data_IF_949009857309
#
_entry.id   IF_949009857309
#
_cell.length_a   1.000
_cell.length_b   1.000
_cell.length_c   1.000
_cell.angle_alpha   90.00
_cell.angle_beta   90.00
_cell.angle_gamma   90.00
#
_symmetry.space_group_name_H-M   'P 1'
#
loop_
_entity.id
_entity.type
_entity.pdbx_description
1 polymer ?
#
# COMPACT_ATOMS: atom_id res chain seq x y z
N UNK A 1 20.92 4.27 2.82
CA UNK A 1 21.39 5.60 3.45
C UNK A 1 20.07 5.64 4.14
N UNK A 2 20.42 5.92 5.47
CA UNK A 2 19.31 6.18 6.56
C UNK A 2 19.87 8.35 6.07
N UNK A 3 18.40 8.41 5.29
CA UNK A 3 17.84 10.08 5.33
C UNK A 3 17.35 10.54 6.42
N UNK A 4 18.05 10.94 7.54
CA UNK A 4 18.24 11.89 8.50
C UNK A 4 17.69 12.83 8.29
N UNK A 5 15.90 13.15 7.90
CA UNK A 5 15.03 14.28 7.64
C UNK A 5 14.51 15.01 8.60
N UNK A 6 14.98 15.88 8.70
CA UNK A 6 14.30 17.03 9.41
C UNK A 6 12.83 17.80 9.58
N UNK A 7 12.28 17.23 8.20
CA UNK A 7 11.23 17.45 7.63
C UNK A 7 9.67 16.96 8.18
N UNK A 8 9.85 16.32 9.72
CA UNK A 8 8.32 15.74 10.38
C UNK A 8 7.22 16.87 9.68
N UNK A 9 7.94 18.16 9.66
CA UNK A 9 6.66 19.21 10.04
C UNK A 9 5.75 19.24 8.85
N UNK A 10 6.38 19.25 7.49
CA UNK A 10 5.59 19.22 6.46
C UNK A 10 5.08 17.87 6.22
N UNK A 11 5.41 16.62 6.63
CA UNK A 11 5.18 15.34 6.73
C UNK A 11 3.41 15.68 7.47
N UNK A 12 3.57 15.68 8.64
CA UNK A 12 2.66 15.91 9.42
C UNK A 12 1.77 16.67 8.81
N UNK A 13 1.81 18.22 8.64
CA UNK A 13 0.61 18.97 7.56
C UNK A 13 0.19 18.01 6.19
N UNK A 14 1.34 17.36 5.83
CA UNK A 14 0.54 16.32 4.42
C UNK A 14 -0.50 15.43 4.81
N UNK A 15 0.03 14.56 6.27
CA UNK A 15 -0.52 13.87 6.73
C UNK A 15 -2.02 14.32 7.05
N UNK A 16 -2.34 15.07 8.04
CA UNK A 16 -3.50 15.95 8.53
C UNK A 16 -4.35 16.46 7.41
N UNK A 17 -3.68 17.35 6.21
CA UNK A 17 -4.39 18.34 5.29
C UNK A 17 -4.92 16.53 4.46
N UNK A 18 -4.34 15.39 4.04
CA UNK A 18 -4.51 14.46 3.18
C UNK A 18 -5.82 13.93 3.81
N UNK A 19 -6.40 13.50 5.17
CA UNK A 19 -7.12 12.77 5.99
C UNK A 19 -8.56 13.04 5.13
N UNK A 20 -8.57 14.44 5.15
CA UNK A 20 -9.73 14.78 5.09
C UNK A 20 -10.12 14.30 3.01
N UNK A 21 -9.60 14.42 2.46
CA UNK A 21 -9.25 14.51 0.63
C UNK A 21 -9.15 12.95 0.25
N UNK A 22 -8.76 12.22 1.32
CA UNK A 22 -8.45 10.24 0.63
C UNK A 22 -9.92 10.28 0.16
N UNK A 23 -10.73 10.61 0.30
CA UNK A 23 -12.02 9.79 -0.49
C UNK A 23 -11.98 10.52 -2.24
N UNK A 24 -11.42 11.61 -2.15
CA UNK A 24 -11.70 12.44 -3.72
C UNK A 24 -9.71 11.60 -4.31
N UNK A 25 -8.91 11.36 -3.67
CA UNK A 25 -7.78 10.58 -4.15
C UNK A 25 -8.55 9.59 -5.59
N UNK A 26 -7.96 9.65 -6.35
CA UNK A 26 -7.93 8.19 -7.55
C UNK A 26 -7.00 7.15 -6.77
N UNK A 27 -7.03 5.99 -7.51
CA UNK A 27 -6.79 4.85 -6.98
C UNK A 27 -4.79 4.98 -7.14
N UNK A 28 -4.25 5.68 -8.01
CA UNK A 28 -2.72 6.10 -8.48
C UNK A 28 -2.57 6.89 -7.25
N UNK A 29 -3.38 7.86 -6.71
CA UNK A 29 -3.08 9.01 -5.82
C UNK A 29 -3.24 8.08 -4.45
N UNK A 30 -3.79 6.94 -3.69
CA UNK A 30 -3.98 6.67 -2.43
C UNK A 30 -2.25 5.38 -2.94
N UNK A 31 -2.04 5.05 -3.80
CA UNK A 31 -0.93 4.36 -3.85
C UNK A 31 0.64 4.62 -3.45
N UNK A 32 0.41 5.86 -4.43
CA UNK A 32 1.25 7.03 -4.19
C UNK A 32 1.82 7.37 -2.68
N UNK A 33 0.96 8.18 -2.19
CA UNK A 33 1.14 8.88 -0.91
C UNK A 33 1.20 7.40 -0.02
N UNK A 34 0.85 6.29 0.23
CA UNK A 34 1.06 5.58 0.99
C UNK A 34 2.69 5.18 0.56
N UNK A 35 3.13 4.78 -0.75
CA UNK A 35 4.65 4.73 -1.18
C UNK A 35 5.61 5.76 -0.76
N UNK A 36 5.18 6.71 -0.38
CA UNK A 36 6.16 7.73 -0.42
C UNK A 36 6.69 7.73 1.31
N UNK A 37 5.36 7.33 1.88
CA UNK A 37 5.45 7.58 3.51
C UNK A 37 6.51 6.43 4.06
N UNK A 38 5.85 5.01 3.38
CA UNK A 38 6.72 4.00 3.39
C UNK A 38 8.10 4.30 3.10
N UNK A 39 8.68 5.09 2.02
CA UNK A 39 9.57 5.39 1.81
C UNK A 39 10.89 6.29 2.64
N UNK A 40 9.92 7.07 2.77
CA UNK A 40 10.57 8.06 4.07
C UNK A 40 10.37 7.59 5.31
N UNK A 41 10.36 6.19 5.34
CA UNK A 41 10.01 5.25 6.88
C UNK A 41 8.93 6.13 7.89
N UNK A 42 8.13 7.03 7.49
CA UNK A 42 6.94 7.80 8.01
C UNK A 42 6.18 6.74 8.87
N UNK A 43 6.48 6.80 9.92
CA UNK A 43 5.64 5.74 10.64
C UNK A 43 4.21 6.86 11.62
N UNK A 44 3.21 6.81 10.73
CA UNK A 44 1.80 7.47 10.83
C UNK A 44 0.88 6.86 10.78
N UNK A 45 0.80 5.53 11.93
CA UNK A 45 -0.35 4.84 11.83
C UNK A 45 -1.54 4.98 11.66
N UNK A 46 -1.90 5.91 12.03
CA UNK A 46 -3.50 6.38 11.90
C UNK A 46 -4.16 7.12 10.77
N UNK A 47 -2.62 7.74 9.96
CA UNK A 47 -3.07 8.22 8.42
C UNK A 47 -2.82 6.79 7.89
N UNK A 48 -2.31 5.76 8.16
CA UNK A 48 -1.67 4.39 7.25
C UNK A 48 -3.07 3.74 7.04
N UNK A 49 -4.04 4.10 8.28
CA UNK A 49 -5.26 3.17 8.58
C UNK A 49 -6.13 4.11 7.58
N UNK A 50 -6.06 5.40 7.71
CA UNK A 50 -7.02 5.84 6.82
C UNK A 50 -6.78 5.76 5.07
N UNK A 51 -5.42 5.55 4.99
CA UNK A 51 -5.15 5.14 3.34
C UNK A 51 -5.50 3.94 3.08
N UNK A 52 -5.50 2.98 4.30
CA UNK A 52 -5.78 1.34 3.72
C UNK A 52 -7.79 1.42 3.64
N UNK A 53 -8.58 2.27 4.77
CA UNK A 53 -9.81 2.27 4.56
C UNK A 53 -10.18 2.51 3.25
N UNK A 54 -9.43 3.88 2.64
CA UNK A 54 -9.78 4.72 1.44
C UNK A 54 -9.78 3.84 0.28
N UNK A 55 -8.55 3.26 0.53
CA UNK A 55 -8.23 1.94 -0.88
C UNK A 55 -8.87 0.98 -0.84
N UNK A 56 -9.37 0.55 0.47
CA UNK A 56 -10.30 -1.06 0.35
C UNK A 56 -11.37 -0.40 -0.14
N UNK A 57 -12.06 0.74 -0.55
CA UNK A 57 -13.04 0.93 -1.19
C UNK A 57 -13.01 1.57 -2.29
N UNK A 58 -11.94 1.53 -3.36
CA UNK A 58 -11.64 2.01 -4.63
C UNK A 58 -10.67 0.56 -5.10
N UNK A 59 -10.38 -0.04 -4.31
CA UNK A 59 -9.70 -1.48 -4.65
C UNK A 59 -10.02 -1.87 -6.12
N UNK A 60 -11.01 -2.17 -6.73
CA UNK A 60 -11.55 -2.55 -8.05
C UNK A 60 -10.82 -1.57 -9.13
N UNK A 61 -10.56 -0.26 -8.65
CA UNK A 61 -10.20 0.82 -9.54
C UNK A 61 -8.22 0.50 -9.69
N UNK A 62 -7.58 -0.11 -8.86
CA UNK A 62 -6.16 -0.15 -8.90
C UNK A 62 -5.78 -1.03 -9.88
N UNK A 63 -4.98 -0.56 -10.65
CA UNK A 63 -3.90 -1.38 -11.19
C UNK A 63 -3.11 -2.05 -11.03
N UNK A 64 -1.77 -2.98 -11.61
CA UNK A 64 -1.20 -4.04 -10.96
C UNK A 64 -0.53 -3.14 -9.99
N UNK A 65 0.19 -1.94 -10.42
CA UNK A 65 1.54 -1.39 -10.07
C UNK A 65 0.85 -0.26 -8.49
N UNK A 66 -0.69 -0.15 -9.02
CA UNK A 66 -0.96 0.52 -7.47
C UNK A 66 -1.22 -0.77 -6.32
N UNK A 67 -1.51 -1.49 -7.08
CA UNK A 67 -1.62 -3.08 -5.95
C UNK A 67 -0.23 -3.36 -5.08
N UNK A 68 0.46 -3.57 -5.96
CA UNK A 68 2.02 -3.87 -5.31
C UNK A 68 2.90 -2.68 -4.73
N UNK A 69 2.67 -1.31 -5.04
CA UNK A 69 3.08 -0.60 -4.45
C UNK A 69 2.32 -0.25 -3.27
N UNK A 70 0.65 -0.57 -2.65
CA UNK A 70 0.09 -0.56 -1.66
C UNK A 70 0.71 -1.38 -0.72
N UNK A 71 1.00 -2.88 -1.45
CA UNK A 71 1.25 -3.70 -0.51
C UNK A 71 2.48 -3.74 -0.08
N UNK A 72 3.42 -3.47 -0.92
CA UNK A 72 5.05 -3.23 -0.32
C UNK A 72 4.99 -1.85 0.71
N UNK A 73 4.63 -0.53 0.48
CA UNK A 73 4.05 -0.07 1.40
C UNK A 73 4.08 -0.13 2.86
N UNK A 74 3.01 -1.09 3.52
CA UNK A 74 2.54 -1.54 4.12
C UNK A 74 3.64 -2.85 4.94
N UNK A 75 4.14 -3.31 3.79
CA UNK A 75 5.23 -4.25 4.70
C UNK A 75 6.40 -3.48 4.78
N UNK A 76 6.91 -2.65 4.22
CA UNK A 76 7.83 -1.72 4.45
C UNK A 76 7.88 -0.96 5.75
N UNK A 77 6.45 -0.50 6.17
CA UNK A 77 6.10 0.34 7.62
C UNK A 77 6.21 -1.09 8.42
N UNK A 78 6.06 -2.51 8.29
CA UNK A 78 5.90 -3.00 8.67
C UNK A 78 4.17 -2.97 9.56
N UNK A 79 2.91 -2.22 8.75
CA UNK A 79 1.97 -2.26 8.89
C UNK A 79 0.95 -3.39 8.86
N UNK A 80 0.24 -3.85 9.58
CA UNK A 80 -0.13 -4.83 9.38
C UNK A 80 -2.08 -4.86 9.22
N UNK A 81 -2.08 -4.40 7.91
CA UNK A 81 -3.61 -4.28 7.78
C UNK A 81 -4.57 -5.58 6.90
N UNK A 82 -4.80 -6.38 7.61
CA UNK A 82 -5.14 -7.57 7.20
C UNK A 82 -6.27 -7.62 5.99
N UNK A 83 -7.95 -6.60 6.43
CA UNK A 83 -8.59 -6.43 5.61
C UNK A 83 -8.27 -5.54 4.02
N UNK A 84 -7.42 -4.93 4.23
CA UNK A 84 -6.57 -4.39 3.20
C UNK A 84 -5.84 -5.62 2.03
N UNK A 85 -5.11 -6.38 3.36
CA UNK A 85 -4.28 -7.46 2.35
C UNK A 85 -5.14 -8.50 2.00
N UNK A 86 -6.54 -8.76 2.40
CA UNK A 86 -6.99 -9.66 1.52
C UNK A 86 -8.08 -9.05 -0.03
N UNK A 87 -7.81 -7.74 0.62
CA UNK A 87 -8.45 -6.70 -0.86
C UNK A 87 -7.70 -7.06 -1.75
N UNK A 88 -6.39 -6.38 -1.41
CA UNK A 88 -5.75 -6.71 -2.36
C UNK A 88 -4.71 -8.00 -2.77
N UNK A 89 -4.64 -9.12 -2.20
CA UNK A 89 -4.95 -10.44 -2.84
C UNK A 89 -5.76 -10.63 -3.48
N UNK A 90 -7.37 -10.77 -3.63
CA UNK A 90 -8.07 -10.66 -4.01
C UNK A 90 -8.17 -10.31 -5.63
N UNK A 91 -8.11 -8.62 -5.40
CA UNK A 91 -7.85 -7.77 -6.70
C UNK A 91 -6.68 -8.68 -7.78
N UNK A 92 -5.56 -8.52 -6.87
CA UNK A 92 -3.90 -9.20 -7.74
C UNK A 92 -4.23 -10.65 -8.09
N UNK A 93 -5.31 -11.29 -7.53
CA UNK A 93 -5.15 -13.09 -8.11
C UNK A 93 -6.23 -12.72 -9.50
N UNK A 94 -7.12 -11.38 -9.76
CA UNK A 94 -8.03 -11.77 -10.85
C UNK A 94 -7.30 -10.74 -11.76
N UNK A 95 -5.96 -9.81 -11.84
CA UNK A 95 -5.48 -9.38 -12.39
C UNK A 95 -3.95 -9.55 -12.91
N UNK A 96 -3.33 -11.05 -12.15
CA UNK A 96 -2.39 -11.65 -11.91
C UNK A 96 -1.75 -11.42 -13.40
N UNK A 97 -2.25 -12.02 -14.33
CA UNK A 97 -1.60 -11.98 -15.83
C UNK A 97 -1.39 -10.47 -16.75
N UNK A 98 -1.88 -9.54 -15.77
CA UNK A 98 -1.49 -8.15 -16.34
C UNK A 98 -0.09 -8.14 -15.48
N UNK A 99 0.48 -8.69 -14.42
CA UNK A 99 1.57 -7.56 -13.90
C UNK A 99 2.57 -7.94 -14.74
N UNK A 100 3.46 -6.96 -14.56
CA UNK A 100 4.96 -7.28 -14.83
C UNK A 100 5.56 -7.61 -13.92
N UNK A 101 6.70 -8.35 -14.30
CA UNK A 101 7.56 -8.69 -13.13
C UNK A 101 8.24 -7.99 -11.72
N UNK A 102 8.12 -6.66 -11.89
CA UNK A 102 8.52 -6.31 -10.76
C UNK A 102 6.99 -6.11 -9.96
N UNK A 103 5.66 -6.04 -10.25
CA UNK A 103 5.02 -5.95 -9.38
C UNK A 103 4.42 -7.33 -8.71
N UNK A 104 4.79 -8.02 -9.60
CA UNK A 104 4.36 -9.82 -8.85
C UNK A 104 5.84 -10.26 -7.75
N UNK A 105 6.92 -9.33 -8.02
CA UNK A 105 7.93 -9.83 -7.27
C UNK A 105 7.90 -8.75 -5.76
N UNK A 106 6.98 -7.98 -6.09
CA UNK A 106 7.04 -6.94 -5.22
C UNK A 106 6.02 -7.31 -3.94
N UNK A 107 4.42 -7.68 -4.68
CA UNK A 107 3.68 -8.31 -4.09
C UNK A 107 3.79 -9.65 -3.18
N UNK A 108 4.79 -10.47 -3.84
CA UNK A 108 4.76 -11.62 -3.61
C UNK A 108 5.66 -11.54 -1.98
N UNK A 109 6.77 -10.84 -2.35
CA UNK A 109 7.90 -10.00 -0.78
C UNK A 109 6.94 -9.47 0.06
N UNK A 110 6.02 -8.75 -0.19
CA UNK A 110 5.22 -8.03 0.83
C UNK A 110 4.28 -8.90 1.35
N UNK A 111 3.17 -9.65 0.72
CA UNK A 111 2.87 -11.09 1.94
C UNK A 111 3.70 -11.84 2.32
N UNK A 112 4.79 -12.04 1.92
CA UNK A 112 6.27 -12.43 2.86
C UNK A 112 6.54 -12.52 3.83
N UNK A 113 7.13 -10.80 3.68
CA UNK A 113 7.28 -10.00 4.86
C UNK A 113 6.50 -9.49 6.15
N UNK A 114 4.90 -9.27 5.87
CA UNK A 114 3.74 -9.50 6.68
C UNK A 114 3.66 -10.58 7.44
N UNK A 115 3.95 -11.45 6.74
CA UNK A 115 3.73 -13.46 7.72
C UNK A 115 2.52 -13.12 7.47
N UNK A 116 2.10 -13.11 6.16
CA UNK A 116 0.21 -13.14 5.36
C UNK A 116 0.22 -14.26 4.29
N UNK A 117 -0.39 -15.14 5.11
CA UNK A 117 -0.52 -16.05 4.34
C UNK A 117 -2.18 -16.14 3.12
N UNK A 118 -2.32 -15.68 1.76
CA UNK A 118 -3.42 -15.54 1.00
C UNK A 118 -3.11 -16.82 0.10
N UNK A 119 -3.58 -18.20 0.53
CA UNK A 119 -3.37 -19.42 -0.42
C UNK A 119 -3.74 -19.08 -2.00
N UNK A 120 -4.44 -18.55 -2.35
CA UNK A 120 -5.39 -18.26 -3.15
C UNK A 120 -4.13 -17.22 -4.43
N UNK A 121 -3.48 -16.21 -3.71
CA UNK A 121 -2.50 -15.03 -4.11
C UNK A 121 -1.41 -16.34 -4.32
N UNK A 122 -0.97 -16.91 -3.07
CA UNK A 122 0.10 -17.72 -2.91
C UNK A 122 0.26 -19.03 -4.38
N UNK A 123 -0.63 -19.05 -4.83
CA UNK A 123 -1.04 -20.02 -6.18
C UNK A 123 -1.12 -19.50 -7.78
N UNK A 124 -1.38 -18.11 -7.57
CA UNK A 124 -1.44 -17.22 -8.72
C UNK A 124 -0.14 -16.55 -9.06
N UNK A 125 0.88 -16.57 -8.42
CA UNK A 125 2.28 -15.83 -8.11
C UNK A 125 3.02 -17.37 -8.55
#
# INVERSE_FOLDING_TARGET
AKLDFPYCPLLDAISESAVAKLTQFASQNLANISWSFAALRMEDEPFMEAIAAASIRKIRDFNPQSLANTAWSFANLAVQQAPLLHSIASAAVKTCSEFGTQNLANTAWSFATLLFSDERLLAAL
#
